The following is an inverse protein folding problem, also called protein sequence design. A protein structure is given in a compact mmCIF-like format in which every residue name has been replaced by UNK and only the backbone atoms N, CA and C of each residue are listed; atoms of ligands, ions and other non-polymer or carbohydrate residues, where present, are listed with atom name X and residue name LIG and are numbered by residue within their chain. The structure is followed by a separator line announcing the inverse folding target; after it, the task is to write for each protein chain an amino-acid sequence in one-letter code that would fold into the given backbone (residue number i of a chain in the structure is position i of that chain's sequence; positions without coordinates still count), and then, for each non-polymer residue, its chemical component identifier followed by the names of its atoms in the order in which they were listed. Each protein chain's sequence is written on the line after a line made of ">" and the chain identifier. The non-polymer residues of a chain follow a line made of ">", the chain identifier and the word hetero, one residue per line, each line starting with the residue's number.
data_IF_429408577717
#
_entry.id   IF_429408577717
#
_cell.length_a   1.000
_cell.length_b   1.000
_cell.length_c   1.000
_cell.angle_alpha   90.00
_cell.angle_beta   90.00
_cell.angle_gamma   90.00
#
_symmetry.space_group_name_H-M   'P 1'
#
loop_
_entity.id
_entity.type
_entity.pdbx_description
1 polymer ?
#
# COMPACT_ATOMS: atom_id res chain seq x y z
N UNK A 1 7.61 -9.08 -1.48
CA UNK A 1 7.70 -8.16 -0.79
C UNK A 1 7.93 -6.73 -1.64
N UNK A 2 7.06 -5.85 -1.77
CA UNK A 2 7.81 -4.84 -2.49
C UNK A 2 8.51 -3.90 -1.86
N UNK A 3 9.43 -3.28 -2.53
CA UNK A 3 10.39 -2.67 -2.47
C UNK A 3 10.40 -0.71 -2.26
N UNK A 4 10.76 0.19 -1.49
CA UNK A 4 10.20 1.45 -1.91
C UNK A 4 10.94 2.05 -2.14
N UNK A 5 10.94 3.57 -2.48
CA UNK A 5 12.03 4.44 -2.79
C UNK A 5 13.37 4.34 -1.71
N UNK A 6 13.17 4.64 -0.86
CA UNK A 6 14.00 4.87 0.07
C UNK A 6 15.33 3.54 0.07
N UNK A 7 14.80 2.58 0.39
CA UNK A 7 15.36 1.09 0.07
C UNK A 7 15.92 1.17 -1.29
N UNK A 8 15.27 1.79 -2.30
CA UNK A 8 15.75 1.59 -3.99
C UNK A 8 16.91 2.48 -4.08
N UNK A 9 16.99 3.85 -2.99
CA UNK A 9 18.13 4.48 -3.03
C UNK A 9 19.29 4.03 -1.91
N UNK A 10 19.40 3.08 -1.37
CA UNK A 10 20.11 2.81 -0.45
C UNK A 10 21.05 1.33 -1.65
N UNK A 11 20.11 0.62 -2.06
CA UNK A 11 20.56 -0.21 -3.39
C UNK A 11 21.28 0.25 -4.91
N UNK A 12 20.79 1.48 -5.39
CA UNK A 12 21.15 2.40 -6.54
C UNK A 12 20.68 3.31 -6.09
N UNK A 13 22.40 4.36 -5.09
CA UNK A 13 22.55 5.74 -4.74
C UNK A 13 22.25 6.90 -6.11
N UNK A 14 22.90 6.22 -7.19
CA UNK A 14 23.20 7.26 -8.20
C UNK A 14 21.63 7.21 -8.90
N UNK A 15 20.55 6.43 -8.69
CA UNK A 15 19.35 6.54 -9.35
C UNK A 15 18.72 8.10 -9.14
N UNK A 16 19.12 8.65 -8.00
CA UNK A 16 18.15 9.87 -7.83
C UNK A 16 16.91 9.74 -7.67
N UNK A 17 16.41 11.31 -8.45
CA UNK A 17 15.06 10.91 -8.92
C UNK A 17 13.91 9.89 -9.33
N UNK A 18 14.91 9.37 -10.37
CA UNK A 18 14.47 7.56 -11.13
C UNK A 18 13.91 6.80 -10.20
N UNK A 19 14.77 6.68 -8.79
CA UNK A 19 13.90 5.83 -7.93
C UNK A 19 12.46 5.85 -7.23
N UNK A 20 12.07 7.33 -7.83
CA UNK A 20 11.10 7.21 -7.31
C UNK A 20 9.73 7.01 -8.80
N UNK A 21 10.22 7.21 -10.04
CA UNK A 21 9.59 6.56 -11.34
C UNK A 21 9.48 5.32 -11.36
N UNK A 22 11.01 4.17 -10.70
CA UNK A 22 10.81 2.97 -11.18
C UNK A 22 10.12 2.21 -10.20
N UNK A 23 10.33 2.93 -8.73
CA UNK A 23 9.63 2.07 -7.53
C UNK A 23 8.75 1.33 -8.05
N UNK A 24 6.62 1.61 -8.94
CA UNK A 24 6.08 1.17 -8.93
C UNK A 24 6.00 0.09 -10.06
N UNK A 25 7.00 0.63 -11.02
CA UNK A 25 6.51 -0.42 -12.02
C UNK A 25 7.60 -1.92 -11.78
N UNK A 26 9.12 -1.77 -11.12
CA UNK A 26 9.79 -2.91 -10.82
C UNK A 26 8.40 -3.68 -9.88
N UNK A 27 8.10 -2.96 -8.96
CA UNK A 27 7.24 -3.90 -8.21
C UNK A 27 6.08 -4.51 -8.92
N UNK A 28 5.56 -4.41 -10.20
CA UNK A 28 4.25 -4.74 -10.27
C UNK A 28 5.23 -5.88 -11.16
N UNK A 29 6.37 -5.57 -12.07
CA UNK A 29 6.83 -6.44 -12.99
C UNK A 29 7.82 -7.50 -11.88
N UNK A 30 8.22 -7.59 -11.06
CA UNK A 30 9.13 -8.64 -10.18
C UNK A 30 7.83 -9.52 -9.56
N UNK A 31 6.53 -8.83 -8.76
CA UNK A 31 5.17 -9.61 -8.53
C UNK A 31 4.81 -10.46 -9.50
N UNK A 32 4.93 -9.81 -10.97
CA UNK A 32 4.24 -10.57 -12.48
C UNK A 32 5.27 -12.01 -12.24
N UNK A 33 6.93 -12.01 -12.27
CA UNK A 33 7.35 -12.78 -12.72
C UNK A 33 8.18 -14.00 -11.03
N UNK A 34 7.12 -13.34 -10.02
CA UNK A 34 7.76 -14.41 -9.08
C UNK A 34 8.99 -13.86 -8.36
N UNK A 35 9.49 -12.72 -8.51
CA UNK A 35 10.75 -12.26 -7.74
C UNK A 35 10.49 -11.38 -6.76
N UNK A 36 10.24 -12.61 -5.71
CA UNK A 36 9.43 -12.00 -4.44
C UNK A 36 9.97 -12.60 -3.20
N UNK A 37 11.13 -13.18 -2.92
CA UNK A 37 11.78 -13.50 -2.38
C UNK A 37 13.07 -12.43 -1.94
N UNK A 38 13.82 -12.29 -1.12
CA UNK A 38 14.74 -11.14 -1.20
C UNK A 38 15.91 -10.93 -1.68
N UNK A 39 16.20 -12.60 -1.79
CA UNK A 39 17.64 -12.75 -2.54
C UNK A 39 16.87 -12.52 -4.12
N UNK A 40 15.56 -13.26 -4.74
CA UNK A 40 15.84 -12.95 -5.90
C UNK A 40 15.74 -11.30 -6.14
N UNK A 41 14.66 -10.55 -5.14
CA UNK A 41 14.61 -8.86 -5.43
C UNK A 41 16.37 -8.32 -5.70
N UNK A 42 17.09 -8.56 -4.49
CA UNK A 42 17.96 -8.16 -4.37
C UNK A 42 19.30 -8.71 -5.60
N UNK A 43 18.93 -9.62 -6.38
CA UNK A 43 19.98 -10.19 -7.41
C UNK A 43 19.39 -9.10 -8.68
N UNK A 44 18.18 -9.38 -8.78
CA UNK A 44 17.31 -8.78 -9.76
C UNK A 44 17.59 -7.39 -10.09
N UNK A 45 16.98 -6.42 -8.87
CA UNK A 45 18.11 -5.05 -8.43
C UNK A 45 19.02 -4.50 -9.24
N UNK A 46 20.14 -5.80 -8.24
CA UNK A 46 21.84 -5.37 -8.61
C UNK A 46 22.26 -5.87 -10.17
N UNK A 47 21.86 -6.68 -10.62
CA UNK A 47 21.81 -6.96 -11.92
C UNK A 47 21.11 -5.53 -13.05
N UNK A 48 19.85 -5.26 -12.99
CA UNK A 48 19.03 -4.07 -13.51
C UNK A 48 19.71 -2.80 -13.52
N UNK A 49 20.45 -2.52 -11.95
CA UNK A 49 20.90 -1.44 -11.19
C UNK A 49 22.58 -1.61 -12.13
N UNK A 50 23.24 -2.79 -12.84
CA UNK A 50 24.54 -2.40 -13.42
C UNK A 50 24.09 -2.10 -14.92
N UNK A 51 23.42 -2.75 -15.53
CA UNK A 51 22.64 -2.65 -16.65
C UNK A 51 22.19 -1.12 -17.30
N UNK A 52 21.68 -0.88 -16.38
CA UNK A 52 21.23 0.65 -16.75
C UNK A 52 21.63 1.72 -15.77
N UNK A 53 22.92 1.39 -15.53
CA UNK A 53 23.95 2.98 -14.92
C UNK A 53 22.49 2.86 -14.24
N UNK A 54 22.40 2.44 -12.80
CA UNK A 54 21.58 2.80 -11.79
C UNK A 54 20.19 3.14 -12.15
N UNK A 55 19.29 2.56 -12.91
CA UNK A 55 18.28 3.26 -13.77
C UNK A 55 18.56 4.33 -14.34
N UNK A 56 19.28 5.10 -14.58
CA UNK A 56 19.99 6.18 -15.39
C UNK A 56 19.34 6.07 -17.25
N UNK A 57 19.75 5.39 -17.46
CA UNK A 57 19.53 4.60 -18.76
C UNK A 57 18.78 3.70 -19.48
N UNK A 58 17.71 3.59 -19.98
CA UNK A 58 16.49 2.93 -20.41
C UNK A 58 16.99 2.27 -21.94
N UNK A 59 18.06 3.05 -22.65
CA UNK A 59 18.36 3.31 -24.10
C UNK A 59 19.91 3.46 -24.26
N UNK A 60 20.42 2.41 -24.60
CA UNK A 60 21.68 2.48 -25.44
C UNK A 60 22.39 3.78 -25.98
N UNK A 61 23.13 4.78 -25.88
CA UNK A 61 23.66 5.79 -26.08
C UNK A 61 25.10 5.68 -27.46
N UNK A 62 24.17 5.59 -28.23
CA UNK A 62 25.63 5.35 -29.22
C UNK A 62 25.28 6.48 -30.50
N UNK A 63 26.30 6.84 -31.43
CA UNK A 63 25.80 7.16 -32.67
C UNK A 63 25.76 5.84 -33.85
N UNK A 64 24.98 6.59 -34.48
CA UNK A 64 24.69 5.85 -35.93
C UNK A 64 25.47 5.07 -36.23
N UNK A 65 26.93 5.36 -36.83
CA UNK A 65 28.00 4.83 -37.14
C UNK A 65 28.63 3.79 -36.07
N UNK A 66 27.93 3.87 -34.61
CA UNK A 66 28.57 2.53 -33.58
C UNK A 66 27.60 1.72 -33.57
N UNK A 67 26.22 1.91 -33.99
CA UNK A 67 24.73 1.13 -34.04
C UNK A 67 24.63 0.31 -35.49
N UNK A 68 25.54 0.98 -36.57
CA UNK A 68 26.04 0.35 -38.09
C UNK A 68 26.30 -1.60 -37.60
N UNK A 69 26.76 -1.58 -36.20
CA UNK A 69 27.47 -3.49 -35.95
C UNK A 69 26.29 -3.98 -35.95
N UNK A 70 25.34 -3.43 -35.15
CA UNK A 70 23.73 -4.43 -35.57
C UNK A 70 22.87 -4.56 -36.69
N UNK A 71 23.44 -3.62 -37.48
CA UNK A 71 22.80 -3.16 -38.67
C UNK A 71 23.06 -4.66 -40.12
N UNK A 72 24.23 -4.60 -39.97
CA UNK A 72 24.55 -5.91 -40.96
C UNK A 72 25.54 -7.26 -40.33
N UNK A 73 26.10 -8.16 -41.19
CA UNK A 73 26.78 -9.32 -40.92
C UNK A 73 26.37 -9.98 -39.58
N UNK A 74 27.09 -10.79 -39.19
CA UNK A 74 27.36 -11.90 -38.51
C UNK A 74 26.50 -11.87 -37.37
N UNK A 75 26.46 -10.42 -36.64
CA UNK A 75 25.87 -10.03 -35.46
C UNK A 75 24.43 -9.53 -35.97
N UNK A 76 23.87 -9.00 -36.79
CA UNK A 76 22.49 -8.52 -37.26
C UNK A 76 21.93 -9.85 -37.42
N UNK A 77 22.45 -10.81 -38.15
CA UNK A 77 21.91 -12.11 -38.40
C UNK A 77 21.67 -12.92 -37.20
N UNK A 78 22.34 -12.87 -36.05
CA UNK A 78 21.99 -13.82 -34.86
C UNK A 78 21.12 -12.85 -33.93
N UNK A 79 21.25 -11.99 -34.21
CA UNK A 79 19.80 -10.94 -33.35
C UNK A 79 18.94 -11.14 -34.64
N UNK A 80 18.71 -11.17 -35.38
CA UNK A 80 17.51 -11.29 -36.22
C UNK A 80 16.72 -10.03 -37.29
N UNK A 81 18.10 -9.33 -36.93
CA UNK A 81 18.01 -8.25 -38.07
C UNK A 81 18.00 -8.95 -39.55
N UNK A 82 17.93 -7.81 -40.52
CA UNK A 82 17.92 -8.20 -41.80
C UNK A 82 19.37 -7.68 -41.96
N UNK A 83 20.17 -8.65 -42.62
CA UNK A 83 21.58 -8.48 -43.00
C UNK A 83 21.61 -7.31 -43.88
N UNK A 84 20.79 -6.72 -44.74
CA UNK A 84 21.28 -5.55 -44.83
C UNK A 84 21.02 -3.95 -44.43
N UNK A 85 21.90 -3.27 -44.64
CA UNK A 85 21.83 -1.87 -44.49
C UNK A 85 20.60 -1.02 -44.31
N UNK A 86 19.23 -1.57 -43.86
CA UNK A 86 17.90 -0.86 -43.40
C UNK A 86 17.95 -0.23 -42.51
N UNK A 87 18.32 -0.05 -41.81
CA UNK A 87 18.43 0.70 -40.51
C UNK A 87 17.86 -0.12 -39.17
N UNK A 88 17.59 -1.67 -39.32
CA UNK A 88 17.31 -2.85 -38.61
C UNK A 88 18.09 -2.11 -36.85
N UNK A 89 19.27 -1.89 -37.22
CA UNK A 89 20.49 -2.33 -36.27
C UNK A 89 20.42 -0.61 -35.28
N UNK A 90 19.64 0.00 -36.19
CA UNK A 90 19.22 1.15 -35.17
C UNK A 90 18.01 1.15 -35.17
N UNK A 91 17.09 0.38 -35.23
CA UNK A 91 15.36 0.60 -35.00
C UNK A 91 15.50 -0.67 -33.88
N UNK A 92 16.23 -1.52 -33.40
CA UNK A 92 15.91 -2.87 -32.82
C UNK A 92 17.88 -2.28 -31.55
N UNK A 93 18.19 -1.36 -31.37
CA UNK A 93 19.04 -1.31 -30.64
C UNK A 93 18.93 -1.42 -29.31
N UNK A 94 19.64 -1.33 -27.98
CA UNK A 94 19.36 -1.65 -26.66
C UNK A 94 18.90 -1.10 -26.27
N UNK A 95 17.58 -1.39 -25.33
CA UNK A 95 16.26 -0.23 -25.02
C UNK A 95 16.46 -1.80 -23.33
N UNK A 96 15.52 -0.71 -22.35
CA UNK A 96 15.29 -1.26 -20.94
C UNK A 96 15.89 -1.47 -20.40
N UNK A 97 15.78 -1.52 -19.14
CA UNK A 97 17.03 -2.11 -17.82
C UNK A 97 18.37 -2.93 -18.18
N UNK A 98 17.51 -4.33 -19.09
CA UNK A 98 18.39 -5.29 -19.41
C UNK A 98 19.16 -5.13 -20.65
N UNK A 99 19.13 -4.03 -21.96
CA UNK A 99 19.66 -4.07 -22.77
C UNK A 99 18.85 -4.95 -23.74
N UNK A 100 17.74 -5.08 -24.10
CA UNK A 100 16.62 -5.72 -24.97
C UNK A 100 17.21 -5.42 -26.07
N UNK A 101 18.48 -5.87 -27.20
CA UNK A 101 18.89 -5.98 -28.45
C UNK A 101 18.43 -6.63 -29.81
N UNK A 102 18.46 -6.43 -30.82
CA UNK A 102 17.85 -7.40 -31.86
C UNK A 102 16.47 -7.48 -32.30
N UNK A 103 16.02 -7.62 -33.79
CA UNK A 103 14.71 -8.03 -34.10
C UNK A 103 13.86 -8.93 -33.47
N UNK A 104 14.76 -9.75 -33.29
CA UNK A 104 14.04 -11.20 -32.97
C UNK A 104 13.74 -11.11 -31.24
N UNK A 105 14.60 -10.57 -30.05
CA UNK A 105 14.40 -10.05 -29.09
C UNK A 105 13.57 -9.09 -28.64
N UNK A 106 13.31 -7.91 -29.50
CA UNK A 106 12.20 -7.37 -29.62
C UNK A 106 10.61 -8.34 -30.08
N UNK A 107 10.56 -9.05 -31.12
CA UNK A 107 9.66 -9.51 -30.79
C UNK A 107 8.86 -10.55 -30.13
N UNK A 108 10.08 -11.49 -29.61
CA UNK A 108 10.29 -12.27 -28.47
C UNK A 108 9.25 -11.97 -26.96
N UNK A 109 9.73 -10.14 -26.80
CA UNK A 109 9.76 -9.88 -25.64
C UNK A 109 8.39 -8.66 -26.03
N UNK A 110 7.91 -8.30 -27.67
CA UNK A 110 6.31 -7.77 -27.87
C UNK A 110 5.45 -8.94 -27.50
N UNK A 111 5.80 -10.63 -28.00
CA UNK A 111 4.22 -11.34 -27.98
C UNK A 111 4.76 -11.36 -26.29
N UNK A 112 5.40 -11.55 -25.59
CA UNK A 112 5.49 -11.99 -23.63
C UNK A 112 4.53 -10.61 -23.30
N UNK A 113 4.64 -9.63 -23.57
CA UNK A 113 4.39 -8.78 -22.90
C UNK A 113 2.72 -8.17 -23.38
N UNK A 114 2.69 -8.32 -24.21
CA UNK A 114 1.55 -7.86 -25.64
C UNK A 114 1.47 -6.15 -25.71
N UNK A 115 2.80 -6.08 -26.80
CA UNK A 115 3.36 -4.96 -26.96
C UNK A 115 3.71 -4.99 -28.70
N UNK A 116 3.40 -4.18 -29.14
CA UNK A 116 3.56 -4.17 -30.67
C UNK A 116 5.80 -3.80 -30.46
N UNK A 117 6.45 -4.14 -30.44
CA UNK A 117 7.72 -3.95 -30.39
C UNK A 117 7.97 -3.43 -31.46
N UNK A 118 7.60 -4.41 -32.37
CA UNK A 118 8.30 -4.58 -33.70
C UNK A 118 8.08 -2.97 -34.68
N UNK A 119 6.91 -2.59 -34.20
CA UNK A 119 6.42 -1.19 -35.17
C UNK A 119 6.89 0.41 -34.15
N UNK A 120 6.87 -0.12 -32.57
CA UNK A 120 7.25 0.84 -31.47
C UNK A 120 8.14 0.19 -30.67
N UNK A 121 9.27 0.01 -31.15
CA UNK A 121 10.42 -0.50 -29.68
C UNK A 121 11.25 0.92 -28.98
N UNK A 122 10.60 1.63 -28.95
CA UNK A 122 10.35 2.97 -28.31
C UNK A 122 9.90 2.68 -26.63
N UNK A 123 8.55 1.71 -27.16
CA UNK A 123 7.98 1.76 -25.54
C UNK A 123 8.53 0.97 -24.53
N UNK A 124 9.82 0.41 -25.11
CA UNK A 124 10.83 -0.20 -23.92
C UNK A 124 11.32 0.90 -23.23
N UNK A 125 11.40 2.32 -23.65
CA UNK A 125 12.16 2.82 -22.89
C UNK A 125 10.83 3.46 -21.39
N UNK A 126 9.88 3.32 -21.77
CA UNK A 126 8.49 3.74 -20.25
C UNK A 126 9.36 3.07 -19.44
N UNK A 127 9.12 3.53 -18.18
CA UNK A 127 9.52 3.23 -17.29
C UNK A 127 8.61 1.04 -16.36
N UNK A 128 7.33 1.28 -17.04
CA UNK A 128 6.73 0.10 -16.88
C UNK A 128 7.17 -0.77 -17.56
N UNK A 129 7.64 -0.61 -19.27
CA UNK A 129 7.86 -1.62 -20.23
C UNK A 129 9.35 -2.03 -20.12
N UNK A 130 9.93 -1.17 -19.38
CA UNK A 130 11.58 -0.95 -19.09
C UNK A 130 12.32 -2.22 -18.29
N UNK A 131 10.88 -1.92 -16.72
CA UNK A 131 10.57 -3.20 -15.93
C UNK A 131 10.04 -4.68 -16.26
N UNK A 132 9.17 -4.29 -16.91
CA UNK A 132 8.62 -5.79 -17.46
C UNK A 132 9.39 -6.41 -18.30
N UNK A 133 9.84 -5.97 -19.15
CA UNK A 133 10.94 -6.43 -20.22
C UNK A 133 12.25 -6.90 -19.44
N UNK A 134 12.50 -6.12 -18.53
CA UNK A 134 14.15 -6.44 -17.56
C UNK A 134 13.31 -8.04 -16.90
N UNK A 135 12.17 -8.08 -16.08
CA UNK A 135 11.70 -8.98 -15.31
C UNK A 135 11.54 -10.02 -16.32
N UNK A 136 10.61 -10.28 -17.18
CA UNK A 136 10.58 -11.45 -18.70
C UNK A 136 11.84 -11.87 -18.70
N UNK A 137 13.20 -10.92 -19.05
CA UNK A 137 14.36 -11.82 -19.45
C UNK A 137 14.46 -12.26 -18.20
N UNK A 138 14.60 -12.06 -17.10
CA UNK A 138 14.99 -12.72 -15.71
C UNK A 138 14.81 -13.77 -15.70
N UNK A 139 13.07 -13.85 -16.18
CA UNK A 139 12.57 -15.32 -15.91
C UNK A 139 12.65 -16.53 -17.02
N UNK A 140 12.51 -15.72 -18.28
CA UNK A 140 12.70 -16.55 -19.34
C UNK A 140 14.40 -17.33 -19.29
N UNK A 141 15.60 -16.67 -18.63
CA UNK A 141 17.05 -16.70 -18.06
C UNK A 141 16.56 -18.27 -17.22
N UNK A 142 15.26 -18.28 -16.44
CA UNK A 142 15.62 -19.03 -15.17
C UNK A 142 16.52 -18.50 -14.18
N UNK A 143 16.46 -17.27 -14.19
CA UNK A 143 17.38 -16.48 -13.11
C UNK A 143 17.15 -16.60 -11.44
N UNK A 144 15.48 -17.01 -11.23
CA UNK A 144 15.22 -16.82 -9.67
C UNK A 144 15.68 -18.45 -9.61
N UNK A 145 16.11 -19.07 -10.00
CA UNK A 145 16.48 -20.57 -9.35
C UNK A 145 18.01 -20.34 -9.25
N UNK A 146 18.69 -19.34 -9.82
CA UNK A 146 20.26 -19.02 -9.51
C UNK A 146 20.23 -18.31 -8.43
N UNK A 147 19.42 -17.49 -8.22
CA UNK A 147 19.36 -16.25 -6.82
C UNK A 147 18.71 -17.29 -5.58
N UNK A 148 18.02 -17.96 -5.76
CA UNK A 148 17.37 -19.24 -4.49
C UNK A 148 18.67 -19.65 -4.11
N UNK A 149 19.85 -20.08 -4.86
CA UNK A 149 20.95 -20.68 -4.61
C UNK A 149 22.16 -19.84 -3.88
N UNK A 150 21.51 -18.51 -4.10
CA UNK A 150 22.96 -17.81 -3.45
C UNK A 150 24.14 -17.90 -4.57
N UNK A 151 23.85 -18.30 -5.83
CA UNK A 151 24.83 -18.36 -6.76
C UNK A 151 24.90 -17.24 -7.80
N UNK A 152 25.34 -15.82 -7.22
CA UNK A 152 25.57 -14.34 -7.85
C UNK A 152 26.09 -14.66 -8.89
N UNK A 153 27.17 -15.33 -8.74
CA UNK A 153 28.45 -15.83 -9.78
C UNK A 153 27.74 -15.86 -11.62
N UNK A 154 27.13 -17.37 -11.42
CA UNK A 154 26.08 -17.94 -12.48
C UNK A 154 25.30 -16.85 -13.69
N UNK A 155 24.58 -15.93 -12.83
CA UNK A 155 23.85 -14.88 -13.38
C UNK A 155 24.28 -14.45 -14.24
N UNK A 156 25.14 -13.72 -14.19
CA UNK A 156 26.04 -12.37 -15.25
C UNK A 156 26.47 -13.15 -16.37
N UNK A 157 27.22 -14.60 -16.19
CA UNK A 157 27.45 -15.93 -16.98
C UNK A 157 26.20 -16.09 -17.99
N UNK A 158 24.94 -16.09 -17.23
CA UNK A 158 23.97 -16.79 -18.18
C UNK A 158 23.07 -15.81 -18.98
N UNK A 159 23.24 -14.63 -18.31
CA UNK A 159 23.16 -13.22 -19.20
C UNK A 159 24.00 -13.32 -20.33
N UNK A 160 25.26 -13.47 -19.82
CA UNK A 160 26.32 -12.66 -21.23
C UNK A 160 26.56 -14.04 -22.10
N UNK A 161 26.04 -15.05 -21.79
CA UNK A 161 26.35 -16.31 -22.55
C UNK A 161 25.30 -17.25 -22.79
N UNK A 162 23.91 -16.90 -23.22
CA UNK A 162 22.59 -17.56 -22.93
C UNK A 162 21.39 -16.99 -24.09
N UNK A 163 21.49 -17.26 -25.23
CA UNK A 163 20.88 -17.69 -26.50
C UNK A 163 21.22 -19.06 -27.32
N UNK A 164 22.12 -19.71 -26.74
CA UNK A 164 22.02 -21.05 -27.37
C UNK A 164 21.40 -22.19 -27.17
N UNK A 165 19.85 -22.62 -27.36
CA UNK A 165 19.04 -23.58 -26.69
C UNK A 165 17.19 -23.24 -26.82
N UNK A 166 17.25 -23.09 -28.22
CA UNK A 166 16.42 -24.28 -28.71
C UNK A 166 16.09 -25.05 -29.94
N UNK A 167 17.16 -24.55 -30.53
CA UNK A 167 17.36 -25.18 -32.52
C UNK A 167 18.79 -25.92 -33.05
N UNK A 168 19.63 -25.95 -31.77
CA UNK A 168 20.79 -26.92 -31.89
C UNK A 168 20.77 -28.42 -31.22
N UNK A 169 20.33 -28.83 -31.71
CA UNK A 169 19.86 -30.52 -31.21
C UNK A 169 19.84 -31.33 -32.43
N UNK A 170 20.34 -30.81 -33.80
CA UNK A 170 20.72 -32.31 -35.06
C UNK A 170 21.44 -31.16 -35.77
N UNK A 171 22.90 -31.94 -35.76
CA UNK A 171 23.94 -32.03 -36.53
C UNK A 171 25.47 -31.77 -36.40
N UNK A 172 25.98 -32.45 -35.70
CA UNK A 172 27.72 -32.74 -35.88
C UNK A 172 27.59 -33.83 -36.52
N UNK A 173 29.08 -33.70 -37.75
CA UNK A 173 29.62 -34.56 -38.39
C UNK A 173 31.08 -33.92 -38.52
N UNK A 174 31.98 -34.47 -38.46
CA UNK A 174 33.15 -34.11 -38.36
C UNK A 174 34.04 -33.86 -39.61
N UNK A 175 35.42 -33.47 -39.14
CA UNK A 175 36.03 -33.19 -40.15
C UNK A 175 36.21 -31.83 -40.74
N UNK A 176 37.21 -31.24 -41.31
CA UNK A 176 39.08 -31.43 -41.50
C UNK A 176 39.84 -30.03 -40.82
N UNK A 177 41.17 -30.42 -40.99
CA UNK A 177 42.07 -29.23 -40.45
C UNK A 177 42.86 -28.70 -42.13
N UNK A 178 43.33 -27.67 -41.73
CA UNK A 178 44.10 -26.86 -42.39
C UNK A 178 44.78 -25.49 -41.42
N UNK A 179 46.13 -25.82 -41.15
CA UNK A 179 46.78 -24.39 -41.06
C UNK A 179 47.35 -23.52 -41.76
N UNK A 180 47.24 -22.36 -41.52
CA UNK A 180 48.59 -20.82 -41.83
C UNK A 180 48.38 -19.58 -41.21
N UNK A 181 49.37 -18.98 -40.98
CA UNK A 181 49.47 -17.54 -40.78
C UNK A 181 49.53 -16.83 -39.85
N UNK A 182 50.28 -16.29 -38.76
CA UNK A 182 50.08 -15.52 -37.62
C UNK A 182 50.30 -14.16 -38.46
N UNK A 183 49.16 -13.02 -37.92
CA UNK A 183 49.33 -12.05 -38.10
C UNK A 183 49.03 -11.67 -36.34
N UNK A 184 49.94 -11.18 -36.35
CA UNK A 184 49.16 -10.64 -34.58
C UNK A 184 48.10 -10.09 -34.22
N UNK A 185 47.17 -10.67 -34.07
CA UNK A 185 45.96 -9.78 -34.27
C UNK A 185 45.68 -9.04 -33.36
N UNK A 186 45.35 -8.04 -33.33
CA UNK A 186 44.58 -6.90 -32.49
C UNK A 186 43.89 -6.79 -31.80
N UNK A 187 42.72 -7.79 -32.08
CA UNK A 187 41.87 -8.52 -31.03
C UNK A 187 42.42 -8.85 -29.84
N UNK A 188 43.37 -9.89 -29.95
CA UNK A 188 43.74 -10.26 -28.41
C UNK A 188 44.28 -9.01 -27.58
N UNK A 189 45.14 -8.11 -28.30
CA UNK A 189 45.31 -6.55 -27.10
C UNK A 189 43.88 -6.02 -26.74
N UNK A 190 43.15 -5.93 -26.59
CA UNK A 190 41.86 -5.53 -27.10
C UNK A 190 41.51 -6.42 -26.15
N UNK A 191 41.02 -7.64 -26.38
CA UNK A 191 39.86 -8.74 -25.49
C UNK A 191 41.37 -8.87 -23.98
N UNK A 192 42.75 -8.81 -24.26
CA UNK A 192 43.14 -8.91 -22.95
C UNK A 192 43.00 -7.63 -22.17
N UNK A 193 43.09 -6.38 -22.68
CA UNK A 193 42.93 -5.35 -21.80
C UNK A 193 41.16 -5.32 -21.22
N UNK A 194 40.24 -6.00 -22.32
CA UNK A 194 38.90 -5.85 -21.51
C UNK A 194 39.01 -7.13 -20.33
N UNK A 195 39.19 -8.48 -20.45
CA UNK A 195 39.87 -9.68 -19.63
C UNK A 195 40.56 -8.96 -18.21
N UNK A 196 41.76 -8.01 -18.32
CA UNK A 196 42.42 -7.45 -17.85
C UNK A 196 42.12 -6.72 -16.94
N UNK A 197 41.07 -5.73 -17.35
CA UNK A 197 40.00 -5.06 -16.46
C UNK A 197 39.00 -5.16 -15.85
N UNK A 198 38.62 -6.59 -16.55
CA UNK A 198 37.29 -7.29 -16.30
C UNK A 198 37.92 -8.39 -14.92
N UNK A 199 39.19 -8.60 -14.32
CA UNK A 199 39.80 -9.31 -13.71
C UNK A 199 39.96 -8.34 -12.60
N UNK A 200 40.15 -6.98 -12.56
CA UNK A 200 40.78 -6.15 -11.82
C UNK A 200 38.85 -5.21 -10.73
N UNK A 201 38.23 -5.12 -11.79
CA UNK A 201 36.77 -4.64 -11.83
C UNK A 201 36.44 -6.08 -11.15
N UNK A 202 36.72 -7.25 -11.63
CA UNK A 202 35.97 -8.48 -10.81
C UNK A 202 36.39 -8.98 -9.12
N UNK A 203 37.66 -8.62 -8.98
CA UNK A 203 38.29 -8.29 -7.42
C UNK A 203 37.38 -7.58 -6.69
N UNK A 204 37.29 -6.30 -7.44
CA UNK A 204 36.54 -5.04 -6.43
C UNK A 204 35.01 -5.32 -6.21
N UNK A 205 34.55 -5.92 -7.32
CA UNK A 205 33.45 -6.52 -7.00
C UNK A 205 32.97 -7.17 -6.14
N UNK A 206 33.62 -8.81 -6.03
CA UNK A 206 33.76 -9.61 -5.07
C UNK A 206 34.02 -9.21 -3.90
N UNK A 207 35.04 -8.08 -3.16
CA UNK A 207 35.23 -7.17 -2.28
C UNK A 207 33.64 -6.91 -1.54
N UNK A 208 33.72 -5.79 -2.84
CA UNK A 208 32.05 -4.72 -2.45
C UNK A 208 30.90 -6.19 -2.36
N UNK A 209 31.06 -6.94 -2.65
CA UNK A 209 29.80 -8.03 -2.78
C UNK A 209 29.51 -8.71 -1.50
N UNK A 210 30.62 -9.59 -1.30
CA UNK A 210 30.74 -10.03 0.56
C UNK A 210 30.43 -9.07 1.10
N UNK A 211 31.05 -8.00 1.52
CA UNK A 211 30.62 -7.03 2.40
C UNK A 211 29.51 -6.12 2.12
N UNK A 212 28.89 -5.76 1.16
CA UNK A 212 27.68 -5.85 1.10
C UNK A 212 26.18 -6.97 1.04
N UNK A 213 27.10 -7.85 1.12
CA UNK A 213 25.99 -9.05 1.48
C UNK A 213 25.92 -9.29 3.23
N UNK A 214 26.93 -9.51 3.75
CA UNK A 214 27.25 -9.09 5.40
C UNK A 214 26.42 -8.22 5.85
N UNK A 215 26.61 -6.50 5.14
CA UNK A 215 25.92 -5.71 5.87
C UNK A 215 24.72 -5.83 5.42
N UNK A 216 24.39 -6.76 4.49
CA UNK A 216 22.61 -6.27 4.07
C UNK A 216 21.97 -7.36 5.37
N UNK A 217 23.09 -8.75 5.59
CA UNK A 217 22.27 -9.96 6.56
C UNK A 217 22.41 -9.01 7.89
N UNK A 218 23.55 -8.47 8.14
CA UNK A 218 23.44 -7.74 9.93
C UNK A 218 22.23 -6.27 9.79
N UNK A 219 22.36 -5.89 8.37
CA UNK A 219 20.76 -5.00 8.46
C UNK A 219 19.35 -5.78 8.67
N UNK A 220 19.45 -7.35 8.31
CA UNK A 220 18.13 -7.69 7.56
C UNK A 220 18.07 -8.06 9.11
N UNK A 221 18.71 -8.99 9.94
CA UNK A 221 18.34 -9.48 11.11
C UNK A 221 18.02 -8.44 12.46
N UNK A 222 18.39 -6.98 12.45
CA UNK A 222 18.58 -6.19 12.72
C UNK A 222 16.89 -5.35 12.39
N UNK A 223 16.21 -4.96 11.41
CA UNK A 223 15.14 -4.87 10.66
C UNK A 223 14.03 -6.18 10.81
N UNK A 224 14.61 -7.46 11.12
CA UNK A 224 13.63 -8.56 11.39
C UNK A 224 12.84 -8.38 12.92
N UNK A 225 14.23 -7.74 14.10
CA UNK A 225 13.95 -7.78 15.12
C UNK A 225 12.90 -6.27 15.34
N UNK A 226 13.58 -5.46 14.43
CA UNK A 226 12.54 -4.03 14.72
C UNK A 226 11.38 -4.30 14.04
N UNK A 227 10.69 -5.06 13.09
CA UNK A 227 9.32 -5.66 12.76
C UNK A 227 8.68 -6.58 13.55
N UNK A 228 9.30 -7.20 14.11
CA UNK A 228 8.56 -8.46 14.85
C UNK A 228 7.88 -7.51 16.08
N UNK A 229 9.18 -6.69 16.75
CA UNK A 229 8.86 -5.62 18.00
C UNK A 229 7.78 -4.66 17.37
N UNK A 230 7.77 -4.24 15.93
CA UNK A 230 6.71 -3.14 15.70
C UNK A 230 5.31 -4.16 15.42
N UNK A 231 5.44 -5.14 14.59
CA UNK A 231 4.53 -6.35 14.54
C UNK A 231 4.02 -6.42 15.99
N UNK A 232 4.24 -6.69 16.86
CA UNK A 232 3.81 -6.92 18.33
C UNK A 232 3.07 -5.58 18.62
N UNK A 233 3.95 -4.60 18.66
CA UNK A 233 3.41 -3.27 19.06
C UNK A 233 2.10 -2.82 18.26
N UNK A 234 1.98 -3.40 16.83
CA UNK A 234 0.15 -2.97 16.66
C UNK A 234 -0.42 -3.68 16.80
N UNK A 235 0.22 -4.92 17.32
CA UNK A 235 -0.82 -6.18 17.33
C UNK A 235 -1.51 -5.62 19.36
N UNK A 236 -0.63 -5.43 19.71
CA UNK A 236 -0.72 -4.45 21.26
C UNK A 236 -1.68 -3.41 21.34
N UNK A 237 -1.59 -2.63 20.49
CA UNK A 237 -2.29 -1.24 19.94
C UNK A 237 -3.56 -1.27 19.54
N UNK A 238 -3.30 -3.02 18.58
CA UNK A 238 -4.81 -2.72 18.37
C UNK A 238 -5.80 -3.45 19.27
N UNK A 239 -5.30 -5.06 19.92
CA UNK A 239 -5.78 -5.36 21.35
C UNK A 239 -6.49 -3.98 21.83
N UNK A 240 -5.37 -2.99 22.69
CA UNK A 240 -5.88 -2.10 23.46
C UNK A 240 -6.86 -1.29 23.25
N UNK A 241 -6.99 -0.96 21.62
CA UNK A 241 -8.07 -0.20 20.75
C UNK A 241 -9.40 -1.11 21.00
N UNK A 242 -9.19 -2.25 20.28
CA UNK A 242 -10.13 -3.39 20.96
C UNK A 242 -10.74 -3.96 22.13
N UNK A 243 -9.82 -3.34 23.20
CA UNK A 243 -10.33 -2.95 25.14
C UNK A 243 -11.53 -2.18 24.88
N UNK A 244 -10.42 -0.69 24.56
CA UNK A 244 -11.70 0.40 24.51
C UNK A 244 -12.70 0.39 23.91
N UNK A 245 -12.85 -0.06 22.71
CA UNK A 245 -14.29 0.00 22.09
C UNK A 245 -14.85 -1.35 22.90
N UNK A 246 -15.03 -2.50 23.29
CA UNK A 246 -15.29 -3.04 24.32
C UNK A 246 -15.56 -2.66 26.00
N UNK A 247 -14.83 -2.01 26.14
CA UNK A 247 -14.85 -0.88 26.76
C UNK A 247 -15.88 -0.09 26.79
N UNK A 248 -16.29 0.82 25.45
CA UNK A 248 -17.09 1.74 25.69
C UNK A 248 -18.70 0.67 25.10
N UNK A 249 -18.64 0.12 24.56
CA UNK A 249 -19.73 -0.56 24.16
C UNK A 249 -20.42 -1.31 25.44
N UNK A 250 -19.47 -1.96 26.48
CA UNK A 250 -20.07 -1.97 27.64
C UNK A 250 -20.66 -0.97 28.47
N UNK A 251 -20.06 0.10 28.36
CA UNK A 251 -20.69 1.76 28.85
C UNK A 251 -21.67 1.83 28.41
N UNK A 252 -22.06 1.50 26.89
CA UNK A 252 -23.30 2.46 26.36
C UNK A 252 -24.23 1.03 26.85
N UNK A 253 -24.25 0.25 26.80
CA UNK A 253 -24.87 -1.33 27.32
C UNK A 253 -25.51 -1.18 28.39
N UNK A 254 -24.41 -1.11 29.80
CA UNK A 254 -24.85 -0.03 31.14
C UNK A 254 -25.95 0.95 30.77
N UNK A 255 -25.30 1.89 30.05
CA UNK A 255 -26.39 3.41 30.29
C UNK A 255 -27.56 3.04 29.42
N UNK A 256 -27.55 2.15 28.41
CA UNK A 256 -29.12 1.65 27.51
C UNK A 256 -30.02 1.35 28.79
N UNK A 257 -29.11 0.53 29.67
CA UNK A 257 -29.99 -0.28 30.47
C UNK A 257 -30.61 0.68 31.72
N UNK A 258 -29.80 1.32 32.17
CA UNK A 258 -30.42 2.29 33.18
C UNK A 258 -31.20 3.22 32.45
N UNK A 259 -31.34 3.85 31.55
CA UNK A 259 -31.70 4.94 30.74
C UNK A 259 -33.50 4.29 30.78
N UNK A 260 -33.07 3.02 30.07
CA UNK A 260 -34.47 2.21 29.92
C UNK A 260 -34.96 1.35 31.50
N UNK A 261 -34.73 1.58 32.21
CA UNK A 261 -35.09 1.21 33.51
C UNK A 261 -35.60 2.44 34.11
N UNK A 262 -34.91 3.12 34.43
CA UNK A 262 -35.80 4.60 34.98
C UNK A 262 -36.75 5.09 33.92
N UNK A 263 -36.56 5.19 32.37
CA UNK A 263 -37.92 5.18 31.78
C UNK A 263 -38.83 4.79 32.36
N UNK A 264 -38.93 3.55 32.30
CA UNK A 264 -39.74 2.09 32.77
C UNK A 264 -40.45 2.71 34.25
N UNK A 265 -39.66 3.24 35.26
CA UNK A 265 -39.95 2.95 36.19
C UNK A 265 -40.70 4.62 36.52
N UNK A 266 -40.12 5.91 35.96
CA UNK A 266 -40.72 6.87 35.70
C UNK A 266 -41.93 6.59 34.82
N UNK A 267 -42.69 6.13 34.07
CA UNK A 267 -43.58 5.82 33.53
C UNK A 267 -44.71 4.62 34.48
N UNK A 268 -44.01 3.80 34.91
CA UNK A 268 -44.90 3.05 36.20
C UNK A 268 -45.36 3.95 37.03
N UNK A 269 -44.48 4.98 37.69
CA UNK A 269 -44.52 6.02 38.65
C UNK A 269 -46.19 7.22 38.28
N UNK A 270 -45.76 7.68 36.81
CA UNK A 270 -46.70 8.86 36.36
C UNK A 270 -47.96 7.68 36.61
N UNK A 271 -47.91 6.62 35.66
CA UNK A 271 -49.65 5.52 35.46
C UNK A 271 -50.18 5.44 36.98
N UNK A 272 -49.29 4.87 38.04
CA UNK A 272 -49.55 4.97 39.10
C UNK A 272 -50.45 6.92 40.01
N UNK A 273 -49.81 8.00 39.55
CA UNK A 273 -50.23 9.01 40.42
C UNK A 273 -51.46 9.47 39.35
N UNK A 274 -51.87 8.87 38.16
CA UNK A 274 -52.72 8.74 37.28
C UNK A 274 -53.65 8.07 37.82
N UNK A 275 -53.57 7.29 38.02
CA UNK A 275 -54.58 5.84 38.23
C UNK A 275 -55.36 6.72 40.33
N UNK A 276 -54.17 6.97 41.47
CA UNK A 276 -54.45 7.87 42.27
C UNK A 276 -55.60 9.32 42.15
N UNK A 277 -55.00 9.80 40.95
CA UNK A 277 -55.81 11.14 40.79
C UNK A 277 -57.08 11.03 40.26
N UNK A 278 -57.44 9.74 39.55
CA UNK A 278 -58.56 9.55 38.55
C UNK A 278 -59.45 8.17 39.91
N UNK A 279 -58.99 7.94 41.02
CA UNK A 279 -59.80 7.21 42.53
C UNK A 279 -59.99 8.16 43.45
N UNK A 280 -59.81 8.96 43.29
CA UNK A 280 -59.87 10.63 44.11
C UNK A 280 -59.00 10.50 45.39
N UNK A 281 -57.80 9.27 45.56
CA UNK A 281 -56.69 8.87 46.33
C UNK A 281 -55.58 10.29 46.74
N UNK A 282 -55.73 10.73 45.43
CA UNK A 282 -55.07 11.87 45.23
C UNK A 282 -55.70 13.34 44.69
N UNK A 283 -55.63 14.56 45.81
CA UNK A 283 -56.49 15.79 44.57
C UNK A 283 -55.74 16.98 44.31
N UNK A 284 -55.63 17.52 43.50
CA UNK A 284 -54.71 18.76 43.07
C UNK A 284 -55.50 19.82 43.32
N UNK A 285 -54.80 20.95 43.61
CA UNK A 285 -55.32 22.26 44.51
C UNK A 285 -53.98 23.32 43.66
N UNK A 286 -54.66 24.29 43.83
CA UNK A 286 -53.96 25.68 43.25
C UNK A 286 -54.18 26.75 44.40
N UNK A 287 -53.13 27.62 44.38
CA UNK A 287 -52.90 28.56 45.17
C UNK A 287 -53.94 29.44 44.64
N UNK A 288 -55.05 30.16 45.35
CA UNK A 288 -55.78 31.11 44.98
C UNK A 288 -55.18 32.47 44.80
N UNK A 289 -54.75 33.64 44.08
CA UNK A 289 -54.29 35.10 44.09
C UNK A 289 -55.20 35.53 45.10
N UNK A 290 -54.86 35.99 46.39
CA UNK A 290 -55.59 36.76 46.78
C UNK A 290 -55.39 38.40 46.27
N UNK A 291 -56.56 38.91 45.96
CA UNK A 291 -57.08 40.40 45.50
C UNK A 291 -56.17 41.07 46.88
N UNK A 292 -55.38 42.06 46.24
CA UNK A 292 -54.80 43.37 47.24
C UNK A 292 -56.06 43.91 47.94
N UNK A 293 -55.66 43.96 48.94
CA UNK A 293 -56.71 44.14 50.01
C UNK A 293 -57.60 45.60 49.76
N UNK A 294 -58.99 45.64 49.85
CA UNK A 294 -60.60 46.94 49.78
C UNK A 294 -60.89 46.35 51.50
N UNK A 295 -60.75 47.30 52.55
CA UNK A 295 -61.63 46.52 54.13
C UNK A 295 -62.22 45.44 54.39
N UNK A 296 -61.19 46.06 55.74
CA UNK A 296 -62.10 44.84 56.56
C UNK A 296 -61.49 44.18 57.95
N UNK A 297 -61.62 45.21 58.45
CA UNK A 297 -61.12 45.16 60.20
C UNK A 297 -59.92 43.78 60.75
N UNK A 298 -59.57 44.03 61.55
CA UNK A 298 -58.49 42.63 62.40
C UNK A 298 -59.61 42.16 63.46
N UNK A 299 -58.75 40.95 63.63
CA UNK A 299 -59.71 40.43 64.97
C UNK A 299 -58.54 39.83 65.42
N UNK A 300 -58.85 39.75 66.60
CA UNK A 300 -58.11 39.22 67.72
C UNK A 300 -56.68 38.22 67.78
N UNK A 301 -55.47 38.48 68.25
CA UNK A 301 -54.39 37.43 68.53
C UNK A 301 -55.06 36.43 69.64
N UNK A 302 -54.86 35.25 68.91
CA UNK A 302 -54.89 33.87 69.74
C UNK A 302 -54.21 32.98 69.71
N UNK A 303 -53.35 32.53 70.10
CA UNK A 303 -52.12 31.33 70.57
C UNK A 303 -52.36 30.79 69.33
N UNK A 304 -51.01 30.01 69.03
CA UNK A 304 -50.10 29.14 68.33
C UNK A 304 -51.21 27.89 67.54
N UNK A 305 -50.91 28.81 66.11
CA UNK A 305 -51.70 28.36 64.61
C UNK A 305 -50.58 28.25 64.18
N UNK A 306 -50.35 26.89 63.31
CA UNK A 306 -49.66 26.22 62.03
C UNK A 306 -49.99 27.50 60.73
N UNK A 307 -48.88 27.76 60.43
CA UNK A 307 -48.56 28.96 59.28
C UNK A 307 -49.56 28.28 58.67
N UNK A 308 -51.17 29.28 57.74
CA UNK A 308 -51.86 29.20 57.14
C UNK A 308 -51.31 29.17 55.83
N UNK A 309 -51.00 28.40 55.30
CA UNK A 309 -50.71 28.33 53.59
C UNK A 309 -52.34 29.29 52.76
N UNK A 310 -52.15 30.22 52.13
CA UNK A 310 -53.25 30.50 51.77
C UNK A 310 -54.09 30.29 50.85
N UNK A 311 -55.43 30.32 50.68
CA UNK A 311 -56.17 29.61 50.06
C UNK A 311 -56.52 29.29 48.95
N UNK A 312 -56.64 27.99 48.95
CA UNK A 312 -56.47 27.16 48.05
C UNK A 312 -57.70 26.14 47.27
N UNK A 313 -57.94 26.44 46.18
CA UNK A 313 -58.82 25.53 45.10
C UNK A 313 -59.02 24.27 45.11
N UNK A 314 -59.37 23.40 45.25
CA UNK A 314 -59.64 21.91 44.74
C UNK A 314 -59.95 22.27 42.88
N UNK A 315 -59.12 21.79 42.19
CA UNK A 315 -59.43 21.14 40.56
C UNK A 315 -60.89 19.69 40.54
N UNK A 316 -61.28 20.01 40.21
CA UNK A 316 -62.49 19.35 39.14
C UNK A 316 -61.69 17.77 38.65
N UNK A 317 -61.42 16.48 39.21
CA UNK A 317 -61.05 15.81 38.69
C UNK A 317 -60.28 15.25 37.60
N UNK A 318 -61.88 15.71 36.43
CA UNK A 318 -61.23 15.48 35.20
C UNK A 318 -60.50 16.82 34.37
N UNK A 319 -60.94 17.80 34.51
CA UNK A 319 -59.95 18.97 34.59
C UNK A 319 -58.75 18.40 35.08
N UNK A 320 -58.38 18.29 36.41
CA UNK A 320 -57.00 17.86 36.70
C UNK A 320 -56.50 16.84 36.04
N UNK A 321 -57.26 16.04 35.23
CA UNK A 321 -56.28 14.73 34.79
C UNK A 321 -56.35 15.81 33.44
N UNK A 322 -56.64 16.13 32.72
CA UNK A 322 -56.67 17.18 31.38
C UNK A 322 -55.58 17.91 31.48
N UNK A 323 -55.29 18.35 32.81
CA UNK A 323 -53.74 19.42 32.63
C UNK A 323 -52.92 18.82 33.08
N UNK A 324 -52.64 17.16 33.77
CA UNK A 324 -51.31 16.44 33.67
C UNK A 324 -51.54 15.77 32.04
N UNK A 325 -52.51 15.50 31.82
CA UNK A 325 -52.33 14.99 30.32
C UNK A 325 -51.34 16.06 29.62
N UNK A 326 -51.78 17.43 29.19
CA UNK A 326 -50.79 18.32 28.81
C UNK A 326 -49.82 18.44 29.11
N UNK A 327 -49.09 18.15 30.13
CA UNK A 327 -47.90 18.08 30.89
C UNK A 327 -47.20 17.13 30.23
N UNK A 328 -47.73 15.41 30.05
CA UNK A 328 -47.33 14.40 30.10
C UNK A 328 -46.75 15.06 28.39
N UNK A 329 -47.47 15.24 27.47
CA UNK A 329 -47.36 15.62 25.55
C UNK A 329 -45.91 16.68 25.62
N UNK A 330 -46.42 17.22 26.52
CA UNK A 330 -44.91 18.33 26.54
C UNK A 330 -43.48 17.06 26.97
N UNK A 331 -43.48 16.89 27.82
CA UNK A 331 -42.45 16.13 27.99
C UNK A 331 -42.12 15.12 27.17
N UNK A 332 -42.66 14.03 26.19
CA UNK A 332 -42.27 13.56 25.29
C UNK A 332 -42.15 14.41 24.22
N UNK A 333 -42.61 14.98 23.94
CA UNK A 333 -41.77 16.82 22.98
C UNK A 333 -40.77 16.92 23.27
N UNK A 334 -40.16 17.58 24.49
CA UNK A 334 -39.00 17.54 25.04
C UNK A 334 -37.85 16.42 24.39
N UNK A 335 -38.30 15.45 25.22
CA UNK A 335 -37.45 13.92 24.76
C UNK A 335 -37.16 13.96 23.26
N UNK A 336 -38.50 14.00 22.76
CA UNK A 336 -38.23 14.05 20.84
C UNK A 336 -37.06 14.50 21.07
N UNK A 337 -37.40 15.77 20.88
CA UNK A 337 -36.05 16.90 20.57
C UNK A 337 -34.69 16.42 20.78
N UNK A 338 -34.66 16.28 22.37
CA UNK A 338 -33.31 16.29 22.87
C UNK A 338 -32.52 14.98 21.92
N UNK A 339 -33.70 13.56 21.63
CA UNK A 339 -33.10 12.65 20.68
C UNK A 339 -32.56 13.28 19.04
N UNK A 340 -33.11 13.71 18.67
CA UNK A 340 -33.22 14.32 17.64
C UNK A 340 -31.81 15.56 17.47
N UNK A 341 -31.78 16.64 18.45
CA UNK A 341 -30.50 17.36 18.47
C UNK A 341 -29.22 16.05 19.03
N UNK A 342 -29.16 15.61 20.03
CA UNK A 342 -28.11 14.04 19.97
C UNK A 342 -28.17 13.46 18.45
N UNK A 343 -28.86 13.13 17.85
CA UNK A 343 -28.35 12.53 16.53
C UNK A 343 -27.73 13.45 15.47
N UNK A 344 -28.24 14.83 15.63
CA UNK A 344 -27.45 15.83 14.99
C UNK A 344 -26.11 16.41 15.01
N UNK A 345 -25.92 16.09 16.67
CA UNK A 345 -24.51 16.05 16.76
C UNK A 345 -23.49 15.15 16.79
N UNK A 346 -23.85 13.52 16.62
CA UNK A 346 -23.05 12.88 15.95
C UNK A 346 -22.91 12.23 14.59
N UNK A 347 -24.05 13.05 13.46
CA UNK A 347 -23.61 12.81 11.99
C UNK A 347 -22.42 14.34 11.96
N UNK A 348 -22.56 14.97 12.78
CA UNK A 348 -21.88 16.35 12.15
C UNK A 348 -20.31 16.24 12.66
N UNK A 349 -19.61 15.10 12.68
CA UNK A 349 -18.17 15.04 13.24
C UNK A 349 -18.25 14.21 12.49
#
# INVERSE_FOLDING_TARGET
>A
MPINQQQLLQILPNAGPQAGVFVPALNIAMARYTIDTRLRIAAFIAQIGHESGQLRYVRELGSDSYLAKYDTGQLALRLGNTPEADGDGQLYRGRGLIQVTGRANYEACGEALGLDLLRQPQLLEQPEHAAMSAAWFWDRANLNLLADKGDLLMIPRRINGGTNSLADRQALPAGIGGAAVKVLDMRFLILAFVLGSGLGTWAAWQWQGAHYGLQLSTQTLAWQQEREQAALAVVDWQNAEQARRRALELRLQDNDTTIHKELSDAQTSQARLRDRLATADLRLSVLLASPTAGDGMPTASGSGGVVHGGPRGELDPAAAGRIVAITDYGDQGLIALKACQAYVREIAH
#
